data_IF_737267771522
#
_entry.id   IF_737267771522
#
_cell.length_a   1.000
_cell.length_b   1.000
_cell.length_c   1.000
_cell.angle_alpha   90.00
_cell.angle_beta   90.00
_cell.angle_gamma   90.00
#
_symmetry.space_group_name_H-M   'P 1'
#
loop_
_entity.id
_entity.type
_entity.pdbx_description
1 polymer ?
#
# COMPACT_ATOMS: atom_id res chain seq x y z
N UNK A 1 -0.26 12.05 -13.70
CA UNK A 1 -0.68 11.92 -12.39
C UNK A 1 0.68 12.46 -11.01
N UNK A 2 -0.33 13.45 -10.73
CA UNK A 2 0.22 13.98 -9.28
C UNK A 2 1.21 12.79 -8.74
N UNK A 3 2.62 13.18 -8.62
CA UNK A 3 3.72 12.57 -7.21
C UNK A 3 3.09 12.04 -6.26
N UNK A 4 2.47 12.50 -5.63
CA UNK A 4 1.26 12.35 -4.36
C UNK A 4 0.53 10.75 -4.33
N UNK A 5 0.24 11.07 -5.92
CA UNK A 5 -1.21 10.37 -5.81
C UNK A 5 -0.60 8.81 -6.08
N UNK A 6 0.79 8.99 -7.14
CA UNK A 6 1.57 7.87 -7.89
C UNK A 6 2.26 6.80 -6.11
N UNK A 7 2.61 7.92 -5.49
CA UNK A 7 3.37 7.24 -3.74
C UNK A 7 1.97 6.82 -3.40
N UNK A 8 1.15 7.23 -3.05
CA UNK A 8 -0.47 6.92 -2.41
C UNK A 8 -0.66 5.35 -2.95
N UNK A 9 -0.51 5.19 -4.72
CA UNK A 9 -0.85 3.75 -5.06
C UNK A 9 0.36 2.79 -4.73
N UNK A 10 1.88 3.42 -4.90
CA UNK A 10 2.27 2.57 -4.38
C UNK A 10 2.11 1.79 -3.30
N UNK A 11 2.32 2.53 -2.31
CA UNK A 11 2.20 2.31 -0.69
C UNK A 11 0.90 1.25 -0.24
N UNK A 12 -0.63 1.72 -1.26
CA UNK A 12 -1.42 0.88 -1.45
C UNK A 12 -1.33 -0.73 -1.87
N UNK A 13 -0.33 -0.72 -2.51
CA UNK A 13 -0.09 -1.94 -3.71
C UNK A 13 0.86 -2.84 -2.63
N UNK A 14 1.87 -2.12 -2.37
CA UNK A 14 2.78 -2.79 -1.61
C UNK A 14 1.88 -3.66 -0.04
N UNK A 15 0.88 -2.73 0.55
CA UNK A 15 0.15 -3.27 1.37
C UNK A 15 -0.56 -3.75 1.23
N UNK A 16 -1.56 -4.12 -0.04
CA UNK A 16 -2.54 -5.44 -0.40
C UNK A 16 -1.47 -6.53 -0.56
N UNK A 17 -0.32 -6.53 -1.43
CA UNK A 17 0.07 -7.51 -1.95
C UNK A 17 1.22 -7.85 -1.68
N UNK A 18 2.16 -7.43 -0.74
CA UNK A 18 3.40 -7.84 -0.33
C UNK A 18 2.95 -8.46 1.20
N UNK A 19 3.23 -9.69 1.35
CA UNK A 19 3.27 -10.19 3.11
C UNK A 19 3.81 -9.26 3.92
N UNK A 20 5.11 -8.60 3.50
CA UNK A 20 5.69 -7.67 4.90
C UNK A 20 5.16 -6.30 4.62
N UNK A 21 4.34 -6.22 3.98
CA UNK A 21 4.19 -4.54 3.61
C UNK A 21 4.38 -3.79 4.90
N UNK A 22 3.30 -4.24 5.71
CA UNK A 22 3.60 -3.09 7.00
C UNK A 22 4.97 -3.33 7.93
N UNK A 23 6.01 -4.24 8.17
CA UNK A 23 7.26 -4.02 8.15
C UNK A 23 8.22 -3.29 7.47
N UNK A 24 8.38 -3.39 5.74
CA UNK A 24 8.45 -2.65 4.76
C UNK A 24 8.41 -1.15 4.94
N UNK A 25 7.00 -0.90 5.12
CA UNK A 25 6.93 0.68 5.06
C UNK A 25 7.20 1.00 6.80
N UNK A 26 7.41 0.40 7.79
CA UNK A 26 8.44 0.73 9.04
C UNK A 26 9.83 0.81 8.91
N UNK A 27 10.43 0.73 7.89
CA UNK A 27 12.09 0.34 7.68
C UNK A 27 12.44 -1.19 8.49
N UNK A 28 11.50 -1.82 8.98
CA UNK A 28 12.03 -2.76 9.44
C UNK A 28 12.24 -4.09 8.67
N UNK A 29 11.94 -4.41 7.52
CA UNK A 29 12.52 -4.77 5.81
C UNK A 29 12.99 -4.06 5.42
N UNK A 30 13.90 -4.66 4.34
CA UNK A 30 14.38 -3.32 2.82
C UNK A 30 12.92 -2.88 2.06
N UNK A 31 13.46 -2.07 1.23
CA UNK A 31 12.42 -1.67 0.32
C UNK A 31 12.38 -2.78 -0.83
N UNK A 32 11.31 -3.57 -1.45
CA UNK A 32 11.36 -4.58 -2.18
C UNK A 32 12.23 -3.61 -4.03
N UNK A 33 12.96 -4.52 -4.11
CA UNK A 33 13.74 -4.39 -5.80
C UNK A 33 12.59 -4.40 -6.66
N UNK A 34 12.64 -3.76 -7.98
CA UNK A 34 12.24 -3.29 -8.79
C UNK A 34 11.57 -4.87 -9.03
N UNK A 35 12.62 -5.84 -9.31
CA UNK A 35 11.68 -7.28 -9.61
C UNK A 35 10.51 -7.99 -8.75
N UNK A 36 11.17 -7.47 -7.63
CA UNK A 36 9.71 -7.67 -6.22
C UNK A 36 8.83 -7.09 -6.56
N UNK A 37 8.59 -5.60 -7.18
CA UNK A 37 7.47 -4.90 -7.94
C UNK A 37 6.51 -6.00 -8.74
N UNK A 38 7.37 -6.55 -9.58
CA UNK A 38 6.09 -6.95 -10.60
C UNK A 38 5.22 -7.86 -10.33
N UNK A 39 5.49 -9.52 -9.25
CA UNK A 39 4.30 -10.09 -8.66
C UNK A 39 3.44 -9.26 -8.07
N UNK A 40 3.52 -7.84 -7.54
CA UNK A 40 2.53 -7.03 -6.81
C UNK A 40 1.70 -6.61 -7.83
N UNK A 41 2.49 -5.86 -8.97
CA UNK A 41 1.72 -5.06 -10.33
C UNK A 41 1.06 -6.67 -10.36
N UNK A 42 1.42 -7.60 -10.96
CA UNK A 42 0.56 -8.93 -11.64
C UNK A 42 -0.84 -8.98 -10.81
N UNK A 43 -0.43 -8.99 -9.47
CA UNK A 43 -1.69 -9.72 -8.44
C UNK A 43 -2.64 -8.45 -8.78
N UNK A 44 -2.14 -6.96 -8.54
CA UNK A 44 -3.34 -6.12 -8.66
C UNK A 44 -4.14 -6.21 -10.02
N UNK A 45 -3.64 -6.58 -11.35
CA UNK A 45 -4.04 -6.86 -12.54
C UNK A 45 -5.31 -7.98 -12.51
N UNK A 46 -4.56 -8.89 -11.90
CA UNK A 46 -5.56 -10.32 -11.37
C UNK A 46 -6.57 -10.07 -10.86
N UNK A 47 -6.90 -9.12 -10.11
CA UNK A 47 -7.47 -8.93 -9.45
C UNK A 47 -9.06 -8.20 -9.85
N UNK A 48 -8.84 -7.53 -10.68
CA UNK A 48 -9.85 -6.74 -11.95
C UNK A 48 -10.31 -7.87 -13.01
N UNK A 49 -9.65 -8.77 -12.75
CA UNK A 49 -10.15 -10.05 -14.31
C UNK A 49 -11.36 -10.89 -13.12
N UNK A 50 -12.25 -10.67 -12.84
CA UNK A 50 -13.26 -11.71 -11.88
C UNK A 50 -14.15 -12.52 -13.19
N UNK A 51 -13.05 -12.82 -14.05
CA UNK A 51 -14.22 -13.90 -14.90
C UNK A 51 -13.37 -15.28 -15.48
N UNK A 52 -12.49 -15.48 -15.81
CA UNK A 52 -12.14 -16.42 -16.45
C UNK A 52 -10.67 -16.85 -16.03
N UNK A 53 -10.46 -17.67 -15.01
CA UNK A 53 -8.99 -18.25 -14.62
C UNK A 53 -8.57 -18.79 -16.46
N UNK A 54 -8.09 -18.51 -17.13
CA UNK A 54 -7.29 -19.05 -18.17
C UNK A 54 -5.71 -18.49 -17.84
N UNK A 55 -4.94 -20.32 -17.60
CA UNK A 55 -3.43 -19.84 -17.63
C UNK A 55 -3.50 -19.63 -19.17
N UNK A 56 -3.39 -18.34 -18.68
CA UNK A 56 -2.38 -18.00 -20.45
C UNK A 56 -0.81 -17.21 -19.85
N UNK A 57 0.17 -17.71 -20.82
CA UNK A 57 1.82 -17.35 -20.34
C UNK A 57 1.41 -15.85 -21.00
N UNK A 58 1.61 -14.54 -19.50
CA UNK A 58 1.56 -13.12 -20.61
C UNK A 58 2.47 -13.29 -21.65
N UNK A 59 1.39 -12.47 -22.77
CA UNK A 59 1.65 -11.92 -23.76
C UNK A 59 3.32 -10.86 -23.38
N UNK A 60 4.15 -11.06 -24.49
CA UNK A 60 5.53 -10.30 -24.57
C UNK A 60 5.05 -8.58 -24.28
N UNK A 61 4.01 -8.30 -24.83
CA UNK A 61 3.70 -6.93 -24.87
C UNK A 61 2.89 -6.38 -23.12
N UNK A 62 2.14 -7.70 -22.39
CA UNK A 62 1.66 -7.28 -20.69
C UNK A 62 3.57 -7.35 -20.31
N UNK A 63 4.29 -8.86 -20.50
CA UNK A 63 4.80 -8.39 -19.27
C UNK A 63 6.20 -6.82 -19.88
N UNK A 64 6.09 -6.17 -21.22
CA UNK A 64 6.59 -4.87 -21.47
C UNK A 64 6.22 -4.02 -20.46
N UNK A 65 4.68 -4.08 -20.25
CA UNK A 65 3.78 -3.06 -19.44
C UNK A 65 4.26 -3.39 -18.10
N UNK A 66 3.88 -4.55 -17.80
CA UNK A 66 4.50 -4.83 -16.24
C UNK A 66 5.80 -3.80 -15.98
N UNK A 67 7.04 -4.25 -16.64
CA UNK A 67 8.55 -3.62 -16.66
C UNK A 67 8.49 -2.21 -16.53
N UNK A 68 7.59 -1.24 -17.27
CA UNK A 68 7.53 -0.32 -17.49
C UNK A 68 6.70 0.26 -16.41
N UNK A 69 5.59 -0.66 -15.61
CA UNK A 69 4.88 0.14 -14.36
C UNK A 69 6.43 -0.28 -13.56
N UNK A 70 6.86 -1.27 -13.28
CA UNK A 70 7.88 -1.71 -12.06
C UNK A 70 8.72 0.01 -11.79
N UNK A 71 9.32 0.01 -13.48
CA UNK A 71 10.35 1.08 -13.29
C UNK A 71 9.98 2.55 -13.13
N UNK A 72 8.59 2.67 -13.23
CA UNK A 72 7.79 4.14 -12.85
C UNK A 72 7.75 3.56 -11.56
N UNK A 73 7.72 2.60 -10.80
CA UNK A 73 7.79 2.75 -9.37
C UNK A 73 9.30 3.11 -8.77
N UNK A 74 9.93 2.42 -9.28
CA UNK A 74 11.49 2.40 -8.89
C UNK A 74 12.09 3.79 -8.69
N UNK A 75 11.49 4.69 -10.36
CA UNK A 75 11.83 6.15 -10.36
C UNK A 75 11.49 6.95 -9.44
N UNK A 76 9.77 6.87 -9.31
CA UNK A 76 9.26 7.41 -8.37
C UNK A 76 9.87 7.18 -7.25
N UNK A 77 9.98 6.01 -6.20
CA UNK A 77 11.39 5.86 -5.04
C UNK A 77 12.23 6.19 -5.11
N UNK A 78 12.63 6.19 -6.10
CA UNK A 78 14.28 7.07 -6.36
C UNK A 78 14.26 8.68 -6.22
N UNK A 79 13.00 9.13 -6.78
CA UNK A 79 12.77 10.78 -6.51
C UNK A 79 12.49 10.78 -4.93
N UNK A 80 11.98 10.20 -4.43
CA UNK A 80 11.45 10.80 -3.15
C UNK A 80 12.09 10.40 -2.00
N UNK A 81 13.18 8.64 -2.35
CA UNK A 81 13.55 8.36 -1.43
C UNK A 81 12.82 7.72 -0.12
N UNK A 82 13.34 6.16 -0.05
CA UNK A 82 12.50 5.40 0.39
C UNK A 82 12.67 5.67 1.59
N UNK A 83 13.39 6.40 2.43
CA UNK A 83 14.03 6.61 3.87
C UNK A 83 13.36 7.88 4.25
N UNK A 84 12.57 8.58 3.43
CA UNK A 84 11.59 9.87 3.61
C UNK A 84 9.96 9.19 3.48
N UNK A 85 9.67 7.55 2.75
CA UNK A 85 8.81 6.91 3.14
C UNK A 85 8.47 6.56 4.68
N UNK A 86 9.46 5.92 5.37
CA UNK A 86 9.82 5.66 6.44
C UNK A 86 9.62 5.90 7.55
N UNK A 87 10.30 7.33 7.32
CA UNK A 87 10.01 8.07 8.20
C UNK A 87 8.74 9.56 8.46
N UNK A 88 8.17 9.32 6.83
CA UNK A 88 6.84 9.61 7.12
C UNK A 88 5.58 9.09 8.29
N UNK A 89 6.13 7.22 7.74
CA UNK A 89 5.24 6.09 8.20
C UNK A 89 5.37 6.53 10.02
N UNK A 90 6.48 6.15 10.47
CA UNK A 90 6.84 6.83 11.67
C UNK A 90 6.31 7.74 11.95
N UNK A 91 6.63 8.85 11.72
CA UNK A 91 5.85 10.01 12.10
C UNK A 91 4.16 10.02 12.00
N UNK A 92 3.56 9.03 11.26
CA UNK A 92 2.18 9.13 11.33
C UNK A 92 1.81 7.86 12.57
N UNK A 93 2.11 6.84 12.89
CA UNK A 93 2.29 6.19 13.68
C UNK A 93 2.37 6.37 14.95
N UNK A 94 3.25 7.74 15.03
CA UNK A 94 3.29 8.50 15.98
C UNK A 94 2.53 8.94 16.57
N UNK A 95 1.93 10.39 15.71
CA UNK A 95 1.13 11.03 15.42
C UNK A 95 -0.11 10.86 15.73
N UNK A 96 -0.14 9.45 15.39
CA UNK A 96 -1.99 8.93 15.61
C UNK A 96 -2.24 7.55 15.75
N UNK A 97 -1.64 7.24 16.64
CA UNK A 97 -1.57 5.81 17.22
C UNK A 97 -2.82 4.61 17.43
N UNK A 98 -4.21 5.47 17.37
CA UNK A 98 -5.02 4.81 17.72
C UNK A 98 -5.71 4.87 15.95
N UNK A 99 -5.74 5.43 15.46
CA UNK A 99 -5.60 5.47 13.49
C UNK A 99 -4.72 4.27 12.97
N UNK A 100 -3.76 4.08 13.44
CA UNK A 100 -2.77 3.49 12.66
C UNK A 100 -3.22 2.00 13.32
N UNK A 101 -2.98 1.86 14.73
CA UNK A 101 -3.60 0.84 15.23
C UNK A 101 -4.76 -0.18 14.19
N UNK A 102 -5.83 0.46 14.25
CA UNK A 102 -7.11 0.89 13.45
C UNK A 102 -6.82 0.20 12.16
N UNK A 103 -5.52 1.38 11.68
CA UNK A 103 -5.27 0.48 10.26
C UNK A 103 -4.85 -0.69 9.93
N UNK A 104 -3.84 -1.16 10.42
CA UNK A 104 -2.75 -2.39 10.70
C UNK A 104 -3.62 -3.01 11.09
N UNK A 105 -4.93 -3.32 11.80
CA UNK A 105 -6.30 -4.23 12.48
C UNK A 105 -6.93 -4.86 10.92
N UNK A 106 -7.24 -3.42 10.15
CA UNK A 106 -8.40 -3.84 9.03
C UNK A 106 -6.98 -4.68 7.75
N UNK A 107 -6.08 -4.50 7.65
CA UNK A 107 -5.27 -4.77 6.53
C UNK A 107 -5.03 -6.68 7.09
N UNK A 108 -4.28 -6.85 8.64
CA UNK A 108 -4.79 -7.92 8.87
C UNK A 108 -5.73 -8.99 8.86
N UNK A 109 -7.15 -8.68 9.17
CA UNK A 109 -8.71 -8.80 8.84
C UNK A 109 -9.05 -9.05 7.42
N UNK A 110 -8.68 -8.65 6.28
CA UNK A 110 -8.75 -8.57 4.80
C UNK A 110 -8.21 -9.60 4.36
N UNK A 111 -6.81 -9.80 4.75
CA UNK A 111 -5.87 -10.99 3.80
C UNK A 111 -6.35 -12.17 4.67
N UNK A 112 -6.66 -12.19 6.10
CA UNK A 112 -6.94 -13.90 6.53
C UNK A 112 -8.43 -14.33 6.83
N UNK A 113 -9.67 -13.72 5.94
CA UNK A 113 -10.62 -13.70 6.22
C UNK A 113 -11.18 -14.72 5.40
N UNK A 114 -11.29 -16.17 6.00
CA UNK A 114 -12.46 -17.15 5.62
C UNK A 114 -13.95 -16.77 5.62
N UNK A 115 -14.29 -16.91 4.17
CA UNK A 115 -15.88 -15.93 3.85
C UNK A 115 -16.91 -16.72 4.80
N UNK A 116 -16.73 -17.61 5.92
CA UNK A 116 -17.35 -18.33 6.16
C UNK A 116 -18.43 -17.69 7.47
N UNK A 117 -17.96 -16.74 8.21
CA UNK A 117 -18.33 -15.75 9.24
C UNK A 117 -19.33 -14.85 8.79
N UNK A 118 -20.19 -14.84 9.96
CA UNK A 118 -21.80 -13.81 9.30
C UNK A 118 -21.40 -12.23 9.78
N UNK A 119 -20.17 -11.63 9.98
CA UNK A 119 -19.78 -10.43 10.01
C UNK A 119 -18.87 -10.74 8.53
N UNK A 120 -18.77 -8.84 8.16
CA UNK A 120 -17.68 -8.70 7.14
C UNK A 120 -16.47 -8.54 7.76
N UNK A 121 -15.29 -8.51 7.37
CA UNK A 121 -14.54 -8.08 8.16
C UNK A 121 -14.11 -6.32 8.50
N UNK A 122 -14.86 -5.91 7.32
CA UNK A 122 -14.88 -4.16 7.97
C UNK A 122 -15.89 -3.77 9.26
N UNK A 123 -16.54 -4.81 9.59
CA UNK A 123 -17.70 -4.28 10.53
C UNK A 123 -16.89 -5.52 12.22
N UNK A 124 -16.53 -6.00 11.68
CA UNK A 124 -15.48 -6.56 12.71
C UNK A 124 -14.66 -5.67 13.53
N UNK A 125 -13.83 -4.85 12.53
CA UNK A 125 -12.72 -3.96 12.80
C UNK A 125 -13.10 -3.02 13.73
N UNK A 126 -14.76 -2.70 13.06
CA UNK A 126 -15.36 -1.46 13.52
C UNK A 126 -15.73 -2.04 15.06
N UNK A 127 -16.70 -3.36 15.52
CA UNK A 127 -16.68 -3.34 16.75
C UNK A 127 -15.79 -3.42 17.20
N UNK A 128 -14.23 -3.81 16.85
CA UNK A 128 -12.92 -3.87 17.74
C UNK A 128 -12.85 -2.98 18.39
N UNK A 129 -12.50 -1.78 17.37
CA UNK A 129 -12.42 -0.43 17.50
C UNK A 129 -13.70 0.97 18.00
N UNK A 130 -14.69 -0.08 18.13
CA UNK A 130 -15.87 0.97 19.33
C UNK A 130 -16.06 2.09 17.69
N UNK A 131 -15.99 1.71 16.53
CA UNK A 131 -16.24 2.85 15.74
C UNK A 131 -17.05 2.83 14.85
N UNK A 132 -17.57 3.64 13.92
CA UNK A 132 -18.66 3.03 12.85
C UNK A 132 -17.82 2.69 11.59
N UNK A 133 -18.11 1.69 10.83
CA UNK A 133 -17.54 0.91 9.36
C UNK A 133 -17.19 1.74 8.80
N UNK A 134 -17.77 3.39 8.19
CA UNK A 134 -17.38 4.33 7.52
C UNK A 134 -16.12 4.84 8.31
N UNK A 135 -15.69 4.96 9.47
CA UNK A 135 -14.64 5.56 10.05
C UNK A 135 -13.62 4.40 9.69
N UNK A 136 -13.56 2.84 9.88
CA UNK A 136 -12.14 2.36 9.04
C UNK A 136 -12.38 2.49 7.90
N UNK A 137 -13.17 2.50 7.15
CA UNK A 137 -12.91 3.11 5.70
C UNK A 137 -11.87 4.16 5.22
N UNK A 138 -12.44 5.46 5.71
CA UNK A 138 -12.15 6.54 5.99
C UNK A 138 -10.41 6.50 6.34
N UNK A 139 -10.04 5.72 7.66
CA UNK A 139 -8.90 5.83 7.86
C UNK A 139 -7.98 4.79 7.29
N UNK A 140 -8.44 3.99 6.37
CA UNK A 140 -7.89 3.16 5.22
C UNK A 140 -7.32 3.81 4.07
N UNK A 141 -8.31 4.43 3.79
CA UNK A 141 -7.67 5.58 2.64
C UNK A 141 -7.03 7.20 3.10
N UNK A 142 -7.20 7.02 4.21
CA UNK A 142 -6.13 8.54 4.35
C UNK A 142 -4.57 8.02 5.54
N UNK A 143 -4.75 7.21 5.65
CA UNK A 143 -3.29 6.66 5.98
C UNK A 143 -2.29 6.77 5.05
N UNK A 144 -2.45 5.82 3.83
CA UNK A 144 -1.83 5.97 3.24
C UNK A 144 -1.17 7.09 2.21
N UNK A 145 -2.70 8.22 1.93
CA UNK A 145 -2.77 9.58 1.99
C UNK A 145 -2.00 10.57 2.56
N UNK A 146 -1.96 10.17 3.76
CA UNK A 146 -1.13 11.26 4.91
C UNK A 146 0.71 10.58 4.90
N UNK A 147 1.09 9.51 4.53
CA UNK A 147 2.39 8.71 4.83
C UNK A 147 2.95 9.17 2.98
N UNK A 148 2.32 9.56 2.16
CA UNK A 148 2.81 10.00 0.79
C UNK A 148 2.79 11.50 0.67
N UNK A 149 2.09 12.30 1.56
CA UNK A 149 1.86 13.94 1.55
C UNK A 149 3.21 13.83 2.25
N UNK A 150 3.31 13.87 3.29
CA UNK A 150 4.59 14.07 4.43
C UNK A 150 5.76 13.71 3.64
N UNK A 151 6.01 12.56 2.92
CA UNK A 151 7.25 11.99 2.31
C UNK A 151 7.66 13.07 1.61
N UNK A 152 6.61 13.50 0.53
CA UNK A 152 6.37 14.37 -0.17
C UNK A 152 7.33 15.57 -0.11
N UNK A 153 7.08 16.39 1.28
CA UNK A 153 7.39 17.15 1.97
C UNK A 153 8.09 17.34 2.40
N UNK A 154 8.85 16.95 3.04
CA UNK A 154 10.15 16.14 3.14
C UNK A 154 11.36 16.15 2.39
N UNK A 155 10.69 15.30 1.09
CA UNK A 155 11.65 15.80 -0.23
C UNK A 155 11.83 17.36 -0.74
N UNK A 156 10.62 17.74 -0.84
CA UNK A 156 10.66 19.14 -1.00
C UNK A 156 11.65 20.21 -0.21
N UNK A 157 11.48 19.89 0.75
CA UNK A 157 13.01 20.71 1.68
C UNK A 157 13.76 20.64 1.51
N UNK A 158 14.22 18.69 1.42
CA UNK A 158 15.64 18.54 1.00
C UNK A 158 15.55 19.26 -0.06
N UNK A 159 15.36 19.41 -1.33
CA UNK A 159 16.16 20.30 -2.46
C UNK A 159 15.93 21.93 -2.33
N UNK A 160 15.86 22.09 -1.78
CA UNK A 160 15.39 23.76 -1.16
C UNK A 160 17.08 24.11 -0.24
N UNK A 161 17.54 23.13 -0.01
CA UNK A 161 19.03 23.39 0.53
C UNK A 161 20.03 23.56 -0.14
#
# INVERSE_FOLDING_TARGET
>A
MNRRDALTGIIELLLQFHPEGIPILLGDVACPSGLEWLPLVEAARGNDDLGVRICKDPSVSQLLDQVGQADEIDRTLEEIGWDNVVEATRAVRAFSPRDWDMFVLHLSFVTDYSRLGDKSPLQAVADKCRVSPKTVSRRRQEIPEQIARLASMRFQQALHW
#
